data_IF_847370388076
#
_entry.id   IF_847370388076
#
_cell.length_a   1.000
_cell.length_b   1.000
_cell.length_c   1.000
_cell.angle_alpha   90.00
_cell.angle_beta   90.00
_cell.angle_gamma   90.00
#
_symmetry.space_group_name_H-M   'P 1'
#
loop_
_entity.id
_entity.type
_entity.pdbx_description
1 polymer ?
#
# COMPACT_ATOMS: atom_id res chain seq x y z
N UNK A 1 34.23 20.50 24.01
CA UNK A 1 33.55 21.15 23.70
C UNK A 1 33.01 20.13 22.33
N UNK A 2 33.06 18.61 22.56
CA UNK A 2 33.05 17.63 21.26
C UNK A 2 31.36 17.76 20.35
N UNK A 3 31.54 18.22 18.88
CA UNK A 3 30.57 17.80 18.16
C UNK A 3 30.30 16.38 18.14
N UNK A 4 28.89 16.62 18.70
CA UNK A 4 28.25 15.51 18.34
C UNK A 4 27.66 15.15 17.14
N UNK A 5 28.08 14.37 16.32
CA UNK A 5 27.64 14.04 15.09
C UNK A 5 26.05 13.38 15.04
N UNK A 6 25.25 13.90 14.42
CA UNK A 6 24.23 13.22 14.12
C UNK A 6 24.11 12.39 12.85
N UNK A 7 24.41 10.62 13.31
CA UNK A 7 24.19 9.97 12.57
C UNK A 7 23.30 9.70 12.12
N UNK A 8 22.44 9.90 11.33
CA UNK A 8 21.66 9.34 10.68
C UNK A 8 21.39 7.72 9.67
N UNK A 9 20.82 7.23 10.71
CA UNK A 9 21.47 5.84 10.07
C UNK A 9 20.71 5.67 8.63
N UNK A 10 21.59 4.54 8.01
CA UNK A 10 21.06 4.06 6.54
C UNK A 10 19.99 3.21 6.41
N UNK A 11 19.74 3.33 4.77
CA UNK A 11 18.49 2.64 5.19
C UNK A 11 18.32 1.18 5.67
N UNK A 12 19.56 0.58 5.24
CA UNK A 12 19.50 -0.83 5.20
C UNK A 12 20.73 -1.32 6.47
N UNK A 13 20.68 -0.48 7.30
CA UNK A 13 21.20 -0.37 8.79
C UNK A 13 20.51 -1.52 10.14
N UNK A 14 20.58 -2.64 10.33
CA UNK A 14 20.07 -3.36 11.19
C UNK A 14 20.54 -3.35 12.47
N UNK A 15 19.35 -2.44 13.42
CA UNK A 15 19.57 -2.06 14.73
C UNK A 15 18.93 -3.45 15.51
N UNK A 16 20.13 -3.90 16.36
CA UNK A 16 19.32 -4.93 17.38
C UNK A 16 19.12 -4.66 18.73
N UNK A 17 17.66 -4.75 19.10
CA UNK A 17 16.81 -4.40 20.41
C UNK A 17 16.04 -6.14 20.70
N UNK A 18 15.80 -5.82 21.94
CA UNK A 18 15.69 -6.78 23.26
C UNK A 18 14.45 -6.56 23.05
N UNK A 19 13.51 -7.92 23.39
CA UNK A 19 12.01 -7.34 23.80
C UNK A 19 11.61 -9.03 24.79
N UNK A 20 10.89 -8.47 25.81
CA UNK A 20 10.71 -9.81 26.69
C UNK A 20 9.17 -10.47 26.01
N UNK A 21 8.86 -11.51 26.15
CA UNK A 21 7.82 -11.91 26.08
C UNK A 21 7.36 -13.25 26.92
N UNK A 22 5.54 -13.46 27.45
CA UNK A 22 5.16 -14.85 28.12
C UNK A 22 5.86 -15.90 27.37
N UNK A 23 6.23 -16.80 28.01
CA UNK A 23 7.01 -17.74 27.10
C UNK A 23 6.10 -18.54 26.43
N UNK A 24 4.70 -18.88 26.80
CA UNK A 24 3.58 -19.35 26.50
C UNK A 24 3.33 -18.77 24.78
N UNK A 25 3.43 -17.34 25.06
CA UNK A 25 2.31 -16.48 23.44
C UNK A 25 4.27 -16.41 22.31
N UNK A 26 5.21 -16.69 23.20
CA UNK A 26 6.32 -16.94 22.11
C UNK A 26 6.52 -17.87 21.46
N UNK A 27 5.76 -19.01 22.02
CA UNK A 27 5.69 -20.12 21.53
C UNK A 27 4.72 -20.94 20.34
N UNK A 28 3.45 -20.14 20.94
CA UNK A 28 2.21 -19.41 19.55
C UNK A 28 2.74 -18.57 18.28
N UNK A 29 3.60 -17.54 18.99
CA UNK A 29 4.05 -17.15 17.66
C UNK A 29 5.32 -17.45 16.82
N UNK A 30 6.08 -18.81 17.65
CA UNK A 30 7.04 -19.18 16.78
C UNK A 30 6.04 -20.33 15.67
N UNK A 31 4.82 -21.19 16.29
CA UNK A 31 4.65 -21.80 15.37
C UNK A 31 3.67 -20.90 13.98
N UNK A 32 2.49 -19.55 14.48
CA UNK A 32 1.88 -19.00 13.36
C UNK A 32 3.60 -18.44 12.56
N UNK A 33 4.21 -18.26 12.89
CA UNK A 33 4.82 -17.92 11.93
C UNK A 33 6.12 -18.68 11.18
N UNK A 34 5.86 -19.84 11.42
CA UNK A 34 6.80 -20.69 10.39
C UNK A 34 5.06 -21.74 9.78
N UNK A 35 3.91 -21.38 10.14
CA UNK A 35 2.36 -21.52 9.48
C UNK A 35 2.41 -20.56 7.84
N UNK A 36 2.88 -19.64 8.63
CA UNK A 36 3.36 -18.57 7.63
C UNK A 36 4.15 -18.60 6.03
N UNK A 37 5.45 -19.44 6.60
CA UNK A 37 6.51 -19.54 6.01
C UNK A 37 7.53 -18.39 6.30
N UNK A 38 7.62 -17.79 7.19
CA UNK A 38 9.10 -16.83 7.88
C UNK A 38 10.29 -18.07 7.83
N UNK A 39 11.05 -17.64 8.06
CA UNK A 39 12.24 -18.06 7.98
C UNK A 39 12.92 -17.84 9.66
N UNK A 40 12.98 -16.52 9.85
CA UNK A 40 12.73 -16.44 11.53
C UNK A 40 12.13 -14.75 11.64
N UNK A 41 11.96 -15.32 13.21
CA UNK A 41 11.24 -14.13 14.00
C UNK A 41 11.65 -12.70 13.28
N UNK A 42 12.97 -12.61 13.32
CA UNK A 42 12.98 -11.05 13.02
C UNK A 42 12.43 -10.58 11.31
N UNK A 43 12.12 -11.22 10.63
CA UNK A 43 11.27 -11.34 9.37
C UNK A 43 10.14 -10.90 9.93
N UNK A 44 9.27 -11.79 10.21
CA UNK A 44 7.82 -11.98 10.91
C UNK A 44 7.53 -10.23 11.62
N UNK A 45 8.79 -10.11 12.44
CA UNK A 45 8.63 -9.04 13.26
C UNK A 45 9.07 -7.47 12.61
N UNK A 46 9.79 -7.65 11.24
CA UNK A 46 9.87 -6.34 10.51
C UNK A 46 8.42 -6.12 9.88
N UNK A 47 8.13 -7.54 9.15
CA UNK A 47 6.79 -7.19 8.71
C UNK A 47 5.66 -7.05 9.41
N UNK A 48 5.09 -7.10 10.58
CA UNK A 48 4.29 -6.84 11.46
C UNK A 48 4.71 -5.74 11.64
N UNK A 49 5.88 -5.04 11.78
CA UNK A 49 5.94 -3.61 12.57
C UNK A 49 6.21 -2.17 11.27
N UNK A 50 5.95 -3.48 10.40
CA UNK A 50 5.79 -2.43 8.69
C UNK A 50 4.45 -2.18 8.26
N UNK A 51 4.14 -3.63 8.91
CA UNK A 51 2.13 -3.32 8.66
C UNK A 51 1.62 -2.41 9.79
N UNK A 52 1.60 -2.77 10.84
CA UNK A 52 1.47 -1.58 11.84
C UNK A 52 1.91 0.04 11.92
N UNK A 53 3.00 -0.03 10.86
CA UNK A 53 2.93 1.65 10.85
C UNK A 53 2.42 1.84 9.81
N UNK A 54 2.32 1.38 8.84
CA UNK A 54 0.71 0.94 7.25
C UNK A 54 -0.54 1.18 7.38
N UNK A 55 -0.33 1.22 8.88
CA UNK A 55 -2.16 1.08 9.45
C UNK A 55 -2.60 2.66 8.74
N UNK A 56 -3.51 1.88 8.04
CA UNK A 56 -4.24 3.69 7.03
C UNK A 56 -4.88 4.66 8.19
N UNK A 57 -5.31 4.33 9.15
CA UNK A 57 -5.67 5.46 10.56
C UNK A 57 -4.57 6.45 10.90
N UNK A 58 -3.05 5.92 10.59
CA UNK A 58 -1.74 7.13 11.00
C UNK A 58 -1.82 7.83 9.55
N UNK A 59 -2.11 7.64 8.80
CA UNK A 59 -1.45 8.74 7.06
C UNK A 59 -2.38 10.80 7.73
N UNK A 60 -1.59 11.64 7.90
CA UNK A 60 -2.09 12.69 7.77
C UNK A 60 -2.64 12.86 6.35
N UNK A 61 -3.67 13.76 6.11
CA UNK A 61 -4.61 14.20 5.01
C UNK A 61 -3.28 14.69 3.76
N UNK A 62 -2.39 15.08 4.37
CA UNK A 62 -1.13 15.67 3.33
C UNK A 62 -0.38 14.58 2.48
N UNK A 63 -0.05 13.54 3.35
CA UNK A 63 0.72 12.44 3.14
C UNK A 63 0.73 11.89 1.53
N UNK A 64 1.79 11.95 1.01
CA UNK A 64 2.27 11.55 -0.07
C UNK A 64 2.66 9.47 0.04
N UNK A 65 1.77 8.65 -1.04
CA UNK A 65 1.86 7.10 -0.94
C UNK A 65 1.75 6.79 -2.12
N UNK A 66 2.14 5.51 -2.05
CA UNK A 66 1.89 4.71 -3.30
C UNK A 66 0.67 3.79 -3.07
N UNK A 67 0.17 2.86 -4.00
CA UNK A 67 -0.54 2.18 -3.49
C UNK A 67 -1.20 1.14 -4.93
N UNK A 68 -2.14 0.45 -4.32
CA UNK A 68 -3.27 -0.16 -5.76
C UNK A 68 -5.01 0.26 -5.55
N UNK A 69 -5.49 0.45 -5.87
CA UNK A 69 -6.92 0.58 -6.19
C UNK A 69 -7.18 -0.83 -6.82
N UNK A 70 -7.68 -1.95 -6.60
CA UNK A 70 -8.40 -3.22 -6.83
C UNK A 70 -9.87 -3.13 -7.04
N UNK A 71 -10.67 -3.43 -7.91
CA UNK A 71 -12.09 -3.50 -7.86
C UNK A 71 -12.35 -4.52 -9.25
N UNK A 72 -13.44 -4.98 -8.80
CA UNK A 72 -14.30 -5.95 -9.86
C UNK A 72 -15.65 -4.77 -10.13
N UNK A 73 -15.97 -5.31 -11.78
CA UNK A 73 -17.17 -4.21 -12.24
C UNK A 73 -17.32 -5.41 -12.92
N UNK A 74 -19.11 -5.45 -13.50
CA UNK A 74 -19.34 -5.63 -14.27
C UNK A 74 -19.12 -5.14 -15.93
N UNK A 75 -19.04 -5.71 -17.10
CA UNK A 75 -18.33 -4.75 -17.87
C UNK A 75 -19.65 -4.73 -19.42
N UNK A 76 -21.01 -5.10 -18.91
CA UNK A 76 -22.19 -5.40 -19.25
C UNK A 76 -23.02 -4.14 -18.98
N UNK A 77 -22.77 -3.81 -17.77
CA UNK A 77 -23.37 -2.78 -17.43
C UNK A 77 -23.29 -1.49 -17.86
N UNK A 78 -24.43 -0.97 -18.35
CA UNK A 78 -24.52 0.47 -18.92
C UNK A 78 -23.57 1.25 -18.68
N UNK A 79 -22.57 2.08 -19.57
CA UNK A 79 -21.23 3.23 -19.67
C UNK A 79 -21.02 2.58 -17.94
N UNK A 80 -20.76 1.66 -17.64
CA UNK A 80 -19.28 2.08 -16.42
C UNK A 80 -18.35 2.20 -16.94
N UNK A 81 -17.30 0.93 -18.14
CA UNK A 81 -15.91 0.88 -18.90
C UNK A 81 -15.47 2.90 -19.24
N UNK A 82 -16.88 3.15 -19.69
CA UNK A 82 -16.76 4.51 -19.86
C UNK A 82 -16.55 5.35 -18.86
N UNK A 83 -17.27 5.41 -18.26
CA UNK A 83 -17.33 6.14 -16.67
C UNK A 83 -15.90 6.00 -15.93
N UNK A 84 -15.30 4.85 -15.53
CA UNK A 84 -14.34 4.49 -14.88
C UNK A 84 -13.23 5.00 -15.99
N UNK A 85 -13.01 5.29 -17.20
CA UNK A 85 -12.04 5.73 -18.03
C UNK A 85 -11.91 7.44 -17.83
N UNK A 86 -13.39 7.75 -17.77
CA UNK A 86 -13.51 9.67 -17.60
C UNK A 86 -13.38 9.72 -16.17
N UNK A 87 -13.18 9.16 -15.05
CA UNK A 87 -13.40 9.23 -14.04
C UNK A 87 -11.49 9.11 -13.89
N UNK A 88 -10.74 8.45 -14.29
CA UNK A 88 -9.72 7.97 -14.50
C UNK A 88 -8.50 8.96 -14.68
N UNK A 89 -8.84 8.98 -16.33
CA UNK A 89 -8.47 10.68 -16.58
C UNK A 89 -8.38 12.10 -15.75
N UNK A 90 -9.74 12.38 -14.55
CA UNK A 90 -9.90 13.01 -13.99
C UNK A 90 -8.60 13.12 -13.32
N UNK A 91 -8.21 11.56 -13.01
CA UNK A 91 -6.66 11.61 -11.69
C UNK A 91 -5.85 11.12 -12.34
N UNK A 92 -5.12 11.59 -13.51
CA UNK A 92 -4.32 11.13 -14.17
C UNK A 92 -2.66 11.47 -13.57
N UNK A 93 -2.67 12.51 -12.97
CA UNK A 93 -1.59 12.69 -12.21
C UNK A 93 -1.23 11.81 -11.32
N UNK A 94 -2.18 11.53 -10.50
CA UNK A 94 -2.21 10.15 -9.63
C UNK A 94 -2.35 8.83 -10.07
N UNK A 95 -2.52 7.76 -11.15
CA UNK A 95 -2.63 6.98 -11.46
C UNK A 95 -1.50 6.36 -12.57
N UNK A 96 -0.59 5.75 -12.30
CA UNK A 96 0.61 5.37 -12.51
C UNK A 96 0.53 4.65 -13.66
N UNK A 97 -0.55 3.49 -13.60
CA UNK A 97 -0.98 2.36 -14.77
C UNK A 97 -2.21 1.75 -14.40
N UNK A 98 -2.77 1.29 -15.35
CA UNK A 98 -3.95 0.23 -15.16
C UNK A 98 -3.87 -1.22 -15.79
N UNK A 99 -4.26 -2.28 -14.72
CA UNK A 99 -4.45 -3.34 -15.22
C UNK A 99 -5.92 -3.86 -15.60
N UNK A 100 -5.86 -4.87 -16.59
CA UNK A 100 -7.46 -4.97 -16.73
C UNK A 100 -7.27 -6.55 -16.66
N UNK A 101 -8.33 -7.59 -15.98
CA UNK A 101 -8.50 -8.63 -16.41
C UNK A 101 -9.81 -8.95 -16.63
N UNK A 102 -10.19 -9.75 -17.39
CA UNK A 102 -11.43 -10.94 -17.63
C UNK A 102 -11.64 -11.91 -16.37
N UNK A 103 -12.17 -11.64 -15.87
CA UNK A 103 -12.61 -13.22 -14.57
C UNK A 103 -12.96 -13.94 -15.36
N UNK A 104 -14.15 -13.20 -16.04
CA UNK A 104 -15.29 -14.32 -17.17
C UNK A 104 -16.64 -13.63 -17.95
N UNK A 105 -17.48 -14.05 -18.54
CA UNK A 105 -17.90 -13.27 -19.46
C UNK A 105 -18.72 -11.93 -19.41
N UNK A 106 -18.68 -11.40 -18.27
CA UNK A 106 -19.68 -10.67 -17.16
C UNK A 106 -18.81 -9.71 -16.58
N UNK A 107 -18.05 -10.25 -15.88
CA UNK A 107 -16.86 -9.51 -14.59
C UNK A 107 -15.21 -9.07 -15.24
N UNK A 108 -14.95 -7.98 -14.57
CA UNK A 108 -13.47 -7.71 -15.02
C UNK A 108 -13.35 -7.21 -13.79
N UNK A 109 -11.63 -7.91 -13.33
CA UNK A 109 -10.72 -7.43 -12.23
C UNK A 109 -9.80 -6.20 -12.85
N UNK A 110 -9.76 -5.40 -12.34
CA UNK A 110 -9.03 -3.99 -12.75
C UNK A 110 -8.01 -3.46 -11.67
N UNK A 111 -6.84 -3.23 -11.64
CA UNK A 111 -5.84 -3.40 -10.70
C UNK A 111 -5.24 -1.89 -11.11
N UNK A 112 -5.44 -0.56 -10.18
CA UNK A 112 -4.90 0.64 -10.81
C UNK A 112 -3.95 0.80 -9.59
N UNK A 113 -2.51 1.03 -10.34
CA UNK A 113 -1.00 1.58 -9.59
C UNK A 113 -1.77 3.16 -9.74
N UNK A 114 -1.63 3.40 -8.56
CA UNK A 114 -1.58 4.65 -7.80
C UNK A 114 -0.10 5.51 -6.78
N UNK A 115 -0.01 6.90 -7.06
CA UNK A 115 0.83 8.00 -6.39
C UNK A 115 0.19 9.18 -6.35
N UNK A 116 0.23 9.67 -5.19
CA UNK A 116 -0.48 10.65 -5.21
C UNK A 116 -0.49 10.99 -3.10
N UNK A 117 -1.07 12.28 -2.86
CA UNK A 117 -1.66 12.19 -1.42
C UNK A 117 -3.12 11.18 -1.45
N UNK A 118 -2.60 10.97 0.09
CA UNK A 118 -3.63 9.94 0.14
C UNK A 118 -4.97 10.35 0.25
N UNK A 119 -5.15 11.84 0.93
CA UNK A 119 -6.44 12.40 0.80
C UNK A 119 -6.91 12.35 -1.18
N UNK A 120 -6.39 12.94 -1.98
CA UNK A 120 -6.91 12.70 -3.47
C UNK A 120 -7.27 11.09 -3.92
N UNK A 121 -6.42 9.50 -2.93
CA UNK A 121 -6.56 8.17 -3.47
C UNK A 121 -7.90 8.09 -2.78
N UNK A 122 -8.08 8.52 -1.89
CA UNK A 122 -9.23 8.29 -1.36
C UNK A 122 -10.63 8.63 -1.94
N UNK A 123 -10.74 10.26 -2.43
CA UNK A 123 -11.55 10.61 -3.33
C UNK A 123 -11.65 9.63 -4.60
N UNK A 124 -11.00 9.40 -5.47
CA UNK A 124 -10.67 8.57 -6.44
C UNK A 124 -11.65 7.07 -6.00
N UNK A 125 -11.02 6.60 -4.78
CA UNK A 125 -11.37 5.05 -4.44
C UNK A 125 -12.84 5.22 -4.06
N UNK A 126 -13.42 6.84 -3.48
CA UNK A 126 -14.74 6.17 -2.97
C UNK A 126 -15.81 6.94 -4.11
N UNK A 127 -15.17 7.41 -5.12
CA UNK A 127 -16.01 8.34 -6.48
C UNK A 127 -16.38 6.07 -7.17
N UNK A 128 -14.97 5.52 -7.04
CA UNK A 128 -15.19 4.00 -7.85
C UNK A 128 -16.19 3.41 -7.05
N UNK A 129 -15.98 2.96 -6.17
CA UNK A 129 -16.77 2.45 -5.04
C UNK A 129 -17.93 2.90 -5.13
N UNK A 130 -18.69 3.96 -5.09
CA UNK A 130 -20.48 4.10 -5.61
C UNK A 130 -20.60 4.37 -6.72
N UNK A 131 -19.98 3.55 -7.95
CA UNK A 131 -20.67 3.30 -9.14
C UNK A 131 -21.42 2.44 -9.62
N UNK A 132 -22.43 2.69 -10.39
CA UNK A 132 -23.11 1.15 -10.26
C UNK A 132 -23.23 0.36 -11.23
N UNK A 133 -22.76 -0.88 -11.01
CA UNK A 133 -22.05 -1.82 -11.50
C UNK A 133 -20.61 -2.44 -10.76
N UNK A 134 -19.75 -1.52 -10.32
CA UNK A 134 -18.40 -1.77 -9.28
C UNK A 134 -19.53 -2.53 -8.08
N UNK A 135 -18.97 -3.98 -7.93
CA UNK A 135 -19.14 -4.85 -6.88
C UNK A 135 -18.16 -4.87 -5.84
N UNK A 136 -16.64 -4.52 -6.08
CA UNK A 136 -16.18 -4.75 -4.74
C UNK A 136 -14.82 -3.04 -5.33
N UNK A 137 -14.79 -2.32 -4.53
CA UNK A 137 -13.27 -1.63 -4.58
C UNK A 137 -12.51 -1.37 -3.14
N UNK A 138 -11.16 -1.72 -3.31
CA UNK A 138 -10.48 -1.87 -2.20
C UNK A 138 -9.36 -0.87 -2.90
N UNK A 139 -8.88 0.18 -1.48
CA UNK A 139 -7.66 0.96 -1.92
C UNK A 139 -6.53 0.74 -0.54
N UNK A 140 -5.45 -0.15 -1.26
CA UNK A 140 -4.20 -0.66 -0.31
C UNK A 140 -3.15 0.23 -0.48
N UNK A 141 -2.55 0.92 0.31
CA UNK A 141 -1.33 1.67 0.26
C UNK A 141 0.10 1.85 1.18
N UNK A 142 0.87 2.11 0.79
CA UNK A 142 2.28 2.20 1.43
C UNK A 142 3.09 3.54 1.66
N UNK A 143 4.12 3.86 2.34
CA UNK A 143 4.93 4.66 2.46
C UNK A 143 5.85 5.12 0.85
N UNK A 144 5.96 6.22 0.72
CA UNK A 144 6.34 7.11 -0.56
C UNK A 144 7.20 8.29 0.44
N UNK A 145 8.28 7.47 0.73
CA UNK A 145 9.71 8.63 0.68
C UNK A 145 9.67 9.28 -0.60
N UNK A 146 9.68 10.50 -0.91
CA UNK A 146 10.69 11.14 -1.68
C UNK A 146 11.94 11.36 -1.34
N UNK A 147 12.97 10.20 -2.05
CA UNK A 147 14.62 10.45 -2.04
C UNK A 147 14.83 11.79 -2.77
N UNK A 148 14.58 12.74 -1.90
CA UNK A 148 15.36 14.03 -2.14
C UNK A 148 16.40 13.76 -3.57
N UNK A 149 16.35 14.40 -4.74
CA UNK A 149 17.32 14.25 -5.97
C UNK A 149 18.70 14.30 -5.20
N UNK A 150 19.71 13.51 -5.23
CA UNK A 150 20.87 13.35 -4.53
C UNK A 150 22.14 12.36 -5.38
N UNK A 151 21.70 11.91 -6.35
CA UNK A 151 22.12 10.66 -7.01
C UNK A 151 22.49 11.20 -8.47
N UNK A 152 23.77 12.26 -8.69
CA UNK A 152 23.75 12.34 -10.19
C UNK A 152 24.81 11.40 -9.78
N UNK A 153 24.48 10.08 -11.08
CA UNK A 153 25.34 9.29 -11.41
C UNK A 153 26.25 9.50 -12.74
N UNK A 154 27.32 10.08 -12.50
CA UNK A 154 28.11 10.34 -13.64
C UNK A 154 28.68 8.54 -13.97
#
# INVERSE_FOLDING_TARGET
MEKKSHHTPDKDELVRFGVSFPAVLIEQFDRYIREQGYTNRSEAFRDLARRAILEPSRFTADQRVAGTIVMVYDHHSSDIPQKLTELQHTFYDDIISTMHIHLNSVLCLEVIAVRGEITNLRALHQRIQVMKGVFYAELSVTYFEEMSAGHAHD
#
